data_IF_188405190527
#
_entry.id   IF_188405190527
#
_cell.length_a   1.000
_cell.length_b   1.000
_cell.length_c   1.000
_cell.angle_alpha   90.00
_cell.angle_beta   90.00
_cell.angle_gamma   90.00
#
_symmetry.space_group_name_H-M   'P 1'
#
loop_
_entity.id
_entity.type
_entity.pdbx_description
1 polymer ?
#
# COMPACT_ATOMS: atom_id res chain seq x y z
N UNK A 1 -68.68 -1.90 10.37
CA UNK A 1 -67.81 -3.13 10.03
C UNK A 1 -66.38 -2.21 9.37
N UNK A 2 -65.43 -2.80 10.04
CA UNK A 2 -64.25 -2.13 8.95
C UNK A 2 -64.19 -2.59 7.41
N UNK A 3 -63.95 -1.63 6.98
CA UNK A 3 -63.76 -2.03 5.43
C UNK A 3 -61.98 -1.28 5.03
N UNK A 4 -60.66 -2.16 4.54
CA UNK A 4 -59.30 -1.80 4.90
C UNK A 4 -58.93 -0.67 4.63
N UNK A 5 -58.01 0.56 4.99
CA UNK A 5 -57.30 1.49 4.19
C UNK A 5 -56.59 0.70 3.85
N UNK A 6 -55.86 0.85 2.51
CA UNK A 6 -54.77 0.49 1.84
C UNK A 6 -53.95 1.64 1.71
N UNK A 7 -52.44 1.63 2.18
CA UNK A 7 -51.85 2.61 2.17
C UNK A 7 -51.13 2.61 1.06
N UNK A 8 -50.86 3.94 0.41
CA UNK A 8 -49.85 3.68 -0.81
C UNK A 8 -48.50 3.18 -0.28
N UNK A 9 -48.20 2.14 -0.98
CA UNK A 9 -46.62 2.02 -1.22
C UNK A 9 -46.08 3.41 -1.36
N UNK A 10 -45.19 3.73 -0.38
CA UNK A 10 -44.16 4.61 -0.63
C UNK A 10 -42.84 4.22 -1.76
N UNK A 11 -43.44 4.46 -2.79
CA UNK A 11 -42.51 4.63 -4.33
C UNK A 11 -40.86 5.20 -3.65
N UNK A 12 -40.05 4.73 -3.00
CA UNK A 12 -39.29 5.39 -2.80
C UNK A 12 -37.83 5.69 -4.04
N UNK A 13 -38.20 7.18 -4.36
CA UNK A 13 -38.00 7.63 -5.91
C UNK A 13 -36.78 7.48 -4.96
N UNK A 14 -35.67 6.82 -5.10
CA UNK A 14 -33.81 7.16 -5.73
C UNK A 14 -33.95 8.40 -6.78
N UNK A 15 -32.83 9.21 -6.28
CA UNK A 15 -32.96 10.70 -6.98
C UNK A 15 -32.10 10.09 -8.12
N UNK A 16 -33.33 10.55 -9.22
CA UNK A 16 -32.47 9.85 -10.48
C UNK A 16 -31.49 10.71 -10.77
N UNK A 17 -30.25 10.56 -10.45
CA UNK A 17 -29.29 11.51 -10.91
C UNK A 17 -29.40 12.46 -12.43
N UNK A 18 -29.87 13.79 -12.32
CA UNK A 18 -30.03 14.01 -14.29
C UNK A 18 -28.79 14.38 -14.20
N UNK A 19 -27.50 13.84 -13.74
CA UNK A 19 -26.28 13.77 -14.51
C UNK A 19 -25.88 12.49 -15.23
N UNK A 20 -26.52 11.43 -15.06
CA UNK A 20 -26.62 10.17 -15.29
C UNK A 20 -27.94 9.91 -16.65
N UNK A 21 -27.72 10.19 -17.94
CA UNK A 21 -28.62 9.61 -19.21
C UNK A 21 -28.59 8.20 -18.80
N UNK A 22 -29.91 7.95 -19.17
CA UNK A 22 -30.50 6.24 -19.46
C UNK A 22 -30.29 5.20 -20.34
N UNK A 23 -29.46 5.33 -20.74
CA UNK A 23 -28.59 4.75 -22.48
C UNK A 23 -28.84 3.35 -21.26
N UNK A 24 -29.76 3.16 -21.67
CA UNK A 24 -30.19 1.39 -21.72
C UNK A 24 -29.93 0.52 -22.93
N UNK A 25 -29.38 1.00 -23.80
CA UNK A 25 -28.45 -0.10 -25.12
C UNK A 25 -27.01 -0.06 -24.80
N UNK A 26 -26.42 0.65 -24.69
CA UNK A 26 -24.82 0.97 -24.70
C UNK A 26 -24.35 0.04 -23.69
N UNK A 27 -24.94 0.29 -22.16
CA UNK A 27 -24.29 0.12 -21.08
C UNK A 27 -24.00 -1.67 -20.93
N UNK A 28 -25.02 -2.37 -22.22
CA UNK A 28 -24.53 -3.86 -22.03
C UNK A 28 -23.45 -4.29 -22.13
N UNK A 29 -22.87 -3.29 -23.24
CA UNK A 29 -21.51 -3.61 -24.15
C UNK A 29 -20.55 -3.31 -23.17
N UNK A 30 -20.50 -2.22 -22.43
CA UNK A 30 -20.03 -1.28 -21.66
C UNK A 30 -19.03 -2.23 -20.46
N UNK A 31 -20.39 -3.01 -19.83
CA UNK A 31 -20.02 -3.94 -18.59
C UNK A 31 -19.59 -5.24 -19.14
N UNK A 32 -20.25 -5.74 -20.27
CA UNK A 32 -18.89 -6.98 -20.74
C UNK A 32 -18.12 -7.07 -21.02
N UNK A 33 -17.68 -5.51 -21.63
CA UNK A 33 -15.85 -5.67 -22.03
C UNK A 33 -15.45 -4.55 -20.73
N UNK A 34 -15.87 -4.73 -19.70
CA UNK A 34 -15.24 -4.15 -18.51
C UNK A 34 -15.13 -5.73 -17.35
N UNK A 35 -16.01 -6.07 -17.24
CA UNK A 35 -16.32 -7.63 -16.95
C UNK A 35 -15.00 -8.90 -17.78
N UNK A 36 -14.81 -8.37 -18.59
CA UNK A 36 -13.61 -9.41 -19.93
C UNK A 36 -12.31 -8.47 -19.92
N UNK A 37 -12.57 -6.88 -19.37
CA UNK A 37 -10.88 -6.60 -18.82
C UNK A 37 -10.59 -7.02 -17.29
N UNK A 38 -11.85 -7.01 -16.90
CA UNK A 38 -11.21 -7.78 -14.55
C UNK A 38 -10.82 -9.57 -15.55
N UNK A 39 -11.47 -9.92 -15.88
CA UNK A 39 -11.48 -11.41 -16.07
C UNK A 39 -9.84 -11.84 -17.15
N UNK A 40 -9.46 -10.58 -17.73
CA UNK A 40 -7.97 -10.83 -18.29
C UNK A 40 -7.46 -9.84 -17.69
N UNK A 41 -7.64 -9.53 -16.65
CA UNK A 41 -6.41 -8.87 -15.70
C UNK A 41 -6.10 -9.70 -14.43
N UNK A 42 -7.19 -10.78 -14.15
CA UNK A 42 -6.98 -11.75 -13.48
C UNK A 42 -6.47 -12.91 -14.21
N UNK A 43 -6.65 -12.89 -15.34
CA UNK A 43 -5.81 -13.99 -15.71
C UNK A 43 -4.38 -13.84 -16.80
N UNK A 44 -4.11 -12.85 -16.90
CA UNK A 44 -3.17 -12.21 -17.59
C UNK A 44 -2.21 -11.60 -16.01
N UNK A 45 -2.73 -11.21 -15.32
CA UNK A 45 -1.67 -11.52 -13.98
C UNK A 45 -0.77 -12.41 -13.43
N UNK A 46 0.26 -12.67 -14.09
CA UNK A 46 1.13 -13.57 -13.55
C UNK A 46 1.36 -12.81 -12.82
N UNK A 47 1.32 -13.54 -11.68
CA UNK A 47 1.30 -14.00 -10.51
C UNK A 47 2.62 -14.28 -9.45
N UNK A 48 3.71 -13.66 -10.23
CA UNK A 48 4.97 -13.44 -10.21
C UNK A 48 5.35 -13.33 -8.72
N UNK A 49 5.74 -13.89 -7.95
CA UNK A 49 6.41 -13.08 -6.69
C UNK A 49 7.49 -12.60 -6.77
N UNK A 50 7.72 -11.81 -6.54
CA UNK A 50 8.92 -11.25 -6.43
C UNK A 50 9.81 -11.08 -5.08
N UNK A 51 10.72 -11.81 -4.86
CA UNK A 51 11.23 -11.87 -3.51
C UNK A 51 12.55 -10.82 -3.89
N UNK A 52 12.83 -10.38 -2.64
CA UNK A 52 14.21 -9.26 -2.64
C UNK A 52 15.06 -9.50 -1.54
N UNK A 53 15.73 -9.72 -0.92
CA UNK A 53 16.90 -10.15 0.18
C UNK A 53 17.34 -8.88 0.76
N UNK A 54 16.73 -8.20 1.76
CA UNK A 54 17.09 -7.54 2.33
C UNK A 54 18.41 -7.49 3.54
N UNK A 55 19.32 -7.06 3.21
CA UNK A 55 20.18 -6.64 4.09
C UNK A 55 21.31 -5.54 4.59
N UNK A 56 21.82 -5.29 5.39
CA UNK A 56 22.95 -4.12 5.94
C UNK A 56 23.56 -4.61 6.31
N UNK A 57 24.98 -3.37 6.08
CA UNK A 57 26.01 -3.93 6.35
C UNK A 57 26.90 -4.89 7.32
N UNK A 58 26.20 -5.52 8.22
CA UNK A 58 26.20 -6.28 9.37
C UNK A 58 25.82 -7.44 9.05
N UNK A 59 25.23 -7.48 7.85
CA UNK A 59 24.34 -8.85 7.64
C UNK A 59 22.73 -8.76 7.15
N UNK A 60 22.04 -10.16 6.52
CA UNK A 60 20.78 -10.54 6.04
C UNK A 60 19.84 -9.93 7.42
N UNK A 61 19.00 -9.11 6.90
CA UNK A 61 17.71 -8.60 7.77
C UNK A 61 16.72 -9.41 8.04
N UNK A 62 16.14 -9.72 6.44
CA UNK A 62 14.83 -10.17 5.80
C UNK A 62 14.97 -10.55 4.52
N UNK A 63 14.12 -10.75 4.22
CA UNK A 63 13.44 -11.46 2.53
C UNK A 63 12.10 -9.96 2.70
N UNK A 64 12.04 -9.51 1.87
CA UNK A 64 10.63 -8.69 1.21
C UNK A 64 10.06 -9.66 -0.02
N UNK A 65 8.46 -9.62 -0.34
CA UNK A 65 7.97 -10.09 -1.50
C UNK A 65 6.48 -9.22 -1.73
N UNK A 66 6.44 -9.26 -3.06
CA UNK A 66 5.46 -8.63 -3.56
C UNK A 66 5.01 -9.42 -4.91
N UNK A 67 3.93 -9.19 -5.52
CA UNK A 67 3.07 -10.49 -6.21
C UNK A 67 2.66 -9.23 -7.66
N UNK A 68 3.13 -7.95 -8.05
CA UNK A 68 3.12 -7.45 -8.91
C UNK A 68 3.87 -5.92 -8.78
N UNK A 69 4.37 -5.70 -9.77
CA UNK A 69 5.54 -4.52 -9.82
C UNK A 69 4.36 -3.41 -10.38
N UNK A 70 2.93 -3.56 -10.80
CA UNK A 70 2.20 -2.61 -12.00
C UNK A 70 0.88 -2.78 -11.27
N UNK A 71 0.58 -1.39 -10.93
CA UNK A 71 -0.51 -1.05 -10.09
C UNK A 71 -1.49 -0.04 -10.77
N UNK A 72 -2.55 -0.33 -10.82
CA UNK A 72 -3.68 0.56 -11.32
C UNK A 72 -4.08 1.50 -9.97
N UNK A 73 -4.37 3.02 -10.29
CA UNK A 73 -5.34 3.71 -9.49
C UNK A 73 -6.31 3.13 -8.95
N UNK A 74 -6.41 3.39 -7.75
CA UNK A 74 -7.42 2.61 -6.75
C UNK A 74 -7.18 1.05 -6.49
N UNK A 75 -6.05 0.73 -6.97
CA UNK A 75 -5.22 -0.95 -5.92
C UNK A 75 -4.74 -0.52 -5.09
N UNK A 76 -4.50 -1.63 -3.97
CA UNK A 76 -3.91 -2.09 -3.32
C UNK A 76 -2.62 -2.56 -3.53
N UNK A 77 -1.63 -1.65 -2.93
CA UNK A 77 0.16 -2.65 -2.82
C UNK A 77 -0.19 -3.26 -1.52
N UNK A 78 0.17 -4.01 -1.66
CA UNK A 78 0.30 -5.50 -0.77
C UNK A 78 1.54 -6.06 -0.62
N UNK A 79 2.43 -6.08 0.18
CA UNK A 79 3.69 -6.90 0.62
C UNK A 79 3.83 -7.23 1.88
N UNK A 80 4.84 -8.17 1.84
CA UNK A 80 5.32 -8.91 3.20
C UNK A 80 6.65 -9.50 3.23
N UNK A 81 7.16 -9.34 4.51
CA UNK A 81 8.22 -8.95 5.43
C UNK A 81 8.47 -10.37 5.45
N UNK A 82 9.33 -11.19 5.59
CA UNK A 82 9.86 -12.65 6.10
C UNK A 82 11.36 -12.36 6.52
N UNK A 83 11.42 -12.05 8.25
CA UNK A 83 12.31 -11.52 8.87
C UNK A 83 13.12 -13.03 9.79
N UNK A 84 12.21 -14.10 9.71
CA UNK A 84 12.32 -15.65 10.01
C UNK A 84 14.13 -16.19 9.58
N UNK A 85 14.53 -15.95 8.88
CA UNK A 85 15.97 -16.16 8.25
C UNK A 85 16.75 -14.64 8.35
N UNK A 86 16.65 -13.85 9.54
CA UNK A 86 17.33 -12.76 9.40
C UNK A 86 18.78 -12.77 10.27
N UNK A 87 19.58 -12.42 10.23
CA UNK A 87 20.90 -12.61 11.34
C UNK A 87 20.83 -11.22 12.02
N UNK A 88 19.91 -10.19 11.47
CA UNK A 88 19.93 -9.02 12.47
C UNK A 88 18.29 -8.62 12.22
N UNK A 89 17.76 -8.36 14.00
CA UNK A 89 16.83 -8.25 14.19
C UNK A 89 16.26 -7.30 13.84
N UNK A 90 15.05 -6.64 13.02
CA UNK A 90 14.24 -5.68 12.35
C UNK A 90 13.28 -5.33 14.30
N UNK A 91 13.47 -3.87 14.25
CA UNK A 91 13.00 -3.29 15.21
C UNK A 91 11.81 -3.02 14.80
N UNK A 92 11.76 -1.84 13.85
CA UNK A 92 10.53 -1.75 13.10
C UNK A 92 10.99 -1.34 11.87
N UNK A 93 9.88 -1.23 11.09
CA UNK A 93 9.76 -0.69 9.54
C UNK A 93 8.71 0.12 9.26
N UNK A 94 9.31 1.27 8.00
CA UNK A 94 8.04 2.07 7.33
C UNK A 94 8.23 1.75 5.74
N UNK A 95 6.82 1.88 5.50
CA UNK A 95 6.82 1.53 3.93
C UNK A 95 6.03 2.92 3.63
N UNK A 96 6.34 3.95 2.66
CA UNK A 96 5.86 5.04 1.71
C UNK A 96 5.67 4.76 0.45
N UNK A 97 4.52 5.21 -0.20
CA UNK A 97 3.96 5.05 -1.54
C UNK A 97 4.34 6.65 -1.71
N UNK A 98 5.14 6.56 -2.85
CA UNK A 98 5.65 7.72 -3.27
C UNK A 98 5.52 7.91 -4.28
N UNK A 99 5.38 9.22 -4.94
CA UNK A 99 5.64 9.47 -6.31
C UNK A 99 6.91 10.45 -6.46
N UNK A 100 7.44 10.66 -7.51
CA UNK A 100 8.73 11.08 -8.01
C UNK A 100 9.11 12.04 -9.45
N UNK A 101 8.83 13.13 -8.42
CA UNK A 101 9.02 14.06 -9.89
C UNK A 101 10.02 14.88 -10.09
N UNK A 102 10.85 14.68 -11.67
CA UNK A 102 11.83 15.01 -12.13
C UNK A 102 11.89 15.45 -13.23
N UNK A 103 12.45 16.70 -13.51
CA UNK A 103 12.67 17.33 -14.15
C UNK A 103 13.88 17.32 -15.01
N UNK A 104 13.80 17.35 -16.86
CA UNK A 104 14.57 17.39 -17.33
C UNK A 104 15.55 18.10 -17.56
N UNK A 105 17.04 17.65 -17.28
CA UNK A 105 18.25 18.90 -17.14
C UNK A 105 18.14 20.18 -17.82
N UNK A 106 17.66 19.79 -19.36
CA UNK A 106 17.80 20.87 -20.44
C UNK A 106 16.57 21.84 -19.70
N UNK A 107 15.65 21.49 -18.96
CA UNK A 107 14.83 22.66 -18.59
C UNK A 107 14.64 22.82 -17.10
N UNK A 108 15.58 22.38 -16.33
CA UNK A 108 16.22 23.06 -14.88
C UNK A 108 16.31 24.04 -14.92
N UNK A 109 15.29 24.77 -14.08
CA UNK A 109 15.61 26.71 -13.58
C UNK A 109 16.97 26.58 -12.73
N UNK A 110 18.06 25.39 -12.38
CA UNK A 110 18.76 25.63 -11.96
C UNK A 110 19.30 24.27 -12.19
N UNK A 111 21.17 24.17 -12.44
CA UNK A 111 21.72 23.08 -12.79
C UNK A 111 21.48 22.09 -11.38
N UNK A 112 21.14 20.80 -11.39
CA UNK A 112 20.79 19.80 -10.40
C UNK A 112 20.14 20.33 -9.36
N UNK A 113 18.80 20.72 -10.16
CA UNK A 113 17.40 20.87 -9.15
C UNK A 113 17.08 19.99 -8.67
N UNK A 114 16.82 19.76 -7.23
CA UNK A 114 16.18 18.35 -7.05
C UNK A 114 15.13 17.71 -6.96
N UNK A 115 15.31 16.52 -7.30
CA UNK A 115 13.78 15.47 -7.53
C UNK A 115 13.01 15.99 -6.66
N UNK A 116 11.41 16.19 -6.63
CA UNK A 116 10.63 16.02 -5.63
C UNK A 116 9.51 15.16 -5.16
N UNK A 117 9.16 15.03 -4.35
CA UNK A 117 8.66 13.60 -3.54
C UNK A 117 7.54 14.12 -3.13
N UNK A 118 6.60 13.04 -3.30
CA UNK A 118 4.97 13.29 -2.60
C UNK A 118 4.54 12.26 -2.06
N UNK A 119 4.08 11.44 -0.72
CA UNK A 119 4.10 10.62 0.34
C UNK A 119 2.48 10.73 -0.12
N UNK A 120 2.01 9.39 -0.88
CA UNK A 120 0.25 9.19 -0.84
C UNK A 120 -0.04 8.11 0.32
N UNK A 121 0.70 7.57 0.44
CA UNK A 121 0.29 6.39 1.88
C UNK A 121 1.35 6.26 2.55
N UNK A 122 1.25 5.97 3.93
CA UNK A 122 2.39 5.29 4.97
C UNK A 122 1.92 4.14 5.35
N UNK A 123 2.33 3.08 5.85
CA UNK A 123 2.14 2.14 6.42
C UNK A 123 3.30 2.24 7.83
N UNK A 124 3.46 1.70 9.07
CA UNK A 124 4.74 1.68 9.74
C UNK A 124 4.22 0.69 11.24
N UNK A 125 5.27 -0.45 11.21
CA UNK A 125 5.37 -1.46 12.38
C UNK A 125 6.24 -1.37 13.05
N UNK A 126 6.17 -2.10 14.29
CA UNK A 126 7.15 -2.53 15.14
C UNK A 126 7.32 -3.84 14.99
N UNK A 127 8.56 -4.11 14.51
CA UNK A 127 8.69 -5.61 14.34
C UNK A 127 9.58 -6.28 15.28
N UNK A 128 10.02 -6.12 16.50
CA UNK A 128 10.67 -6.63 17.24
C UNK A 128 10.13 -8.41 17.67
N UNK A 129 10.93 -9.30 17.65
CA UNK A 129 10.64 -10.99 17.65
C UNK A 129 9.32 -11.45 16.45
N UNK A 130 9.54 -10.49 15.92
CA UNK A 130 8.24 -10.53 14.41
C UNK A 130 8.82 -11.48 13.55
N UNK A 131 8.49 -13.05 13.07
CA UNK A 131 8.86 -13.93 11.83
C UNK A 131 8.63 -13.15 10.65
N UNK A 132 7.19 -12.82 10.55
CA UNK A 132 6.62 -12.27 9.18
C UNK A 132 5.70 -10.95 9.27
N UNK A 133 5.96 -10.44 8.66
CA UNK A 133 4.66 -9.00 8.74
C UNK A 133 4.18 -8.71 7.13
N UNK A 134 3.37 -7.81 7.52
CA UNK A 134 2.72 -7.34 5.66
C UNK A 134 2.50 -6.13 6.00
N UNK A 135 1.93 -5.37 4.88
CA UNK A 135 1.33 -3.99 4.71
C UNK A 135 0.29 -4.00 3.65
N UNK A 136 -0.29 -2.75 3.35
CA UNK A 136 -1.63 -2.62 2.15
C UNK A 136 -1.50 -0.87 2.43
N UNK A 137 -1.19 -0.20 0.88
CA UNK A 137 -0.98 0.61 1.10
C UNK A 137 -1.56 1.05 -0.34
N UNK A 138 -2.87 1.61 0.07
CA UNK A 138 -3.68 2.15 -0.91
C UNK A 138 -3.48 2.96 -1.79
N UNK A 139 -3.76 2.75 -3.01
CA UNK A 139 -3.36 3.71 -4.14
C UNK A 139 -4.54 4.79 -4.67
N UNK A 140 -4.10 6.06 -4.20
CA UNK A 140 -5.69 6.81 -3.46
C UNK A 140 -6.31 7.55 -5.66
N UNK A 141 -7.40 7.41 -5.41
CA UNK A 141 -8.57 7.57 -6.41
C UNK A 141 -8.24 9.11 -7.05
N UNK A 142 -7.70 10.21 -6.13
CA UNK A 142 -7.37 11.72 -7.22
C UNK A 142 -5.64 11.52 -7.16
N UNK A 143 -4.55 10.54 -7.58
CA UNK A 143 -3.54 10.24 -7.73
C UNK A 143 -2.80 10.42 -8.78
N UNK A 144 -2.05 10.65 -9.40
CA UNK A 144 -1.88 10.73 -10.97
C UNK A 144 -1.51 9.77 -11.55
N UNK A 145 -1.19 9.02 -12.33
CA UNK A 145 -0.53 7.79 -12.50
C UNK A 145 0.72 8.46 -13.11
N UNK A 146 1.67 6.87 -13.35
CA UNK A 146 3.28 7.41 -13.96
C UNK A 146 3.28 8.06 -15.05
N UNK A 147 4.00 9.25 -15.82
CA UNK A 147 3.90 9.46 -16.81
C UNK A 147 5.01 9.55 -17.05
N UNK A 148 5.92 10.10 -18.20
CA UNK A 148 6.68 10.83 -18.76
C UNK A 148 6.42 11.75 -20.23
N UNK A 149 7.35 12.65 -20.20
CA UNK A 149 7.16 13.59 -21.35
C UNK A 149 8.60 14.28 -21.60
N UNK A 150 8.77 15.24 -22.55
CA UNK A 150 10.48 15.89 -23.13
C UNK A 150 10.59 16.69 -21.94
N UNK A 151 10.08 16.99 -20.83
CA UNK A 151 10.26 17.79 -19.47
C UNK A 151 10.35 17.44 -18.23
N UNK A 152 9.27 16.68 -18.00
CA UNK A 152 9.01 16.01 -16.77
C UNK A 152 8.45 14.66 -16.82
N UNK A 153 9.22 14.23 -15.50
CA UNK A 153 8.94 12.32 -15.65
C UNK A 153 8.36 12.80 -14.04
N UNK A 154 6.81 11.81 -13.75
CA UNK A 154 6.33 11.35 -12.73
C UNK A 154 7.08 9.86 -12.98
N UNK A 155 7.27 8.81 -11.47
CA UNK A 155 7.08 7.39 -11.28
C UNK A 155 6.98 7.45 -10.16
N UNK A 156 6.44 6.31 -9.90
CA UNK A 156 6.15 5.65 -8.50
C UNK A 156 7.35 4.97 -7.77
N UNK A 157 6.91 5.01 -6.36
CA UNK A 157 8.13 4.26 -5.48
C UNK A 157 7.78 3.96 -4.13
N UNK A 158 8.14 2.61 -3.61
CA UNK A 158 7.92 2.08 -2.41
C UNK A 158 9.11 2.96 -1.81
N UNK A 159 9.07 3.77 -1.01
CA UNK A 159 10.29 3.71 -0.03
C UNK A 159 9.87 3.13 1.43
N UNK A 160 11.01 2.50 1.23
CA UNK A 160 11.50 1.51 3.06
C UNK A 160 12.17 2.40 3.86
N UNK A 161 11.74 2.17 5.31
CA UNK A 161 12.76 2.41 6.49
C UNK A 161 12.84 1.90 6.86
N UNK A 162 13.93 1.08 7.24
CA UNK A 162 14.35 -0.19 8.52
C UNK A 162 14.88 0.35 9.50
N UNK A 163 14.82 0.05 10.62
CA UNK A 163 15.20 0.66 11.94
C UNK A 163 15.97 -1.41 12.71
N UNK A 164 17.43 -1.44 12.16
CA UNK A 164 17.48 -2.36 13.07
C UNK A 164 18.43 -2.69 14.17
N UNK A 165 18.68 -3.17 15.00
CA UNK A 165 19.54 -3.78 16.43
C UNK A 165 20.89 -3.60 15.77
N UNK A 166 21.70 -2.71 16.25
CA UNK A 166 23.41 -2.26 16.31
C UNK A 166 24.28 -3.79 16.70
N UNK A 167 23.04 -4.45 17.86
CA UNK A 167 23.53 -5.51 18.51
C UNK A 167 23.19 -6.79 17.63
N UNK A 168 24.47 -7.20 17.62
CA UNK A 168 24.26 -9.08 17.06
C UNK A 168 23.76 -9.63 17.99
N UNK A 169 22.98 -10.51 17.45
CA UNK A 169 21.44 -11.32 18.79
C UNK A 169 22.48 -12.61 19.44
N UNK A 170 23.74 -12.03 20.07
CA UNK A 170 24.90 -12.86 21.30
C UNK A 170 24.79 -11.88 22.26
N UNK A 171 24.61 -11.11 22.96
CA UNK A 171 24.52 -10.38 24.06
C UNK A 171 23.72 -10.04 25.44
N UNK A 172 22.46 -10.44 24.99
CA UNK A 172 21.36 -11.30 26.17
C UNK A 172 22.27 -12.58 26.99
N UNK A 173 23.50 -12.30 27.15
CA UNK A 173 23.76 -13.27 28.47
C UNK A 173 23.18 -12.94 29.64
N UNK A 174 22.17 -13.44 30.03
CA UNK A 174 21.99 -13.40 31.33
C UNK A 174 23.24 -13.26 32.17
N UNK A 175 24.10 -12.68 32.70
CA UNK A 175 25.11 -12.73 33.69
C UNK A 175 24.93 -13.36 34.72
N UNK A 176 24.66 -15.01 34.65
CA UNK A 176 24.20 -16.24 35.33
C UNK A 176 25.15 -16.14 36.74
N UNK A 177 24.67 -15.26 37.79
CA UNK A 177 24.32 -15.94 38.89
C UNK A 177 23.65 -14.82 40.11
N UNK A 178 22.76 -15.62 40.05
CA UNK A 178 22.12 -15.54 41.78
C UNK A 178 20.33 -16.26 41.16
N UNK A 179 20.15 -16.86 42.45
CA UNK A 179 18.93 -17.86 42.73
C UNK A 179 17.93 -16.95 43.21
N UNK A 180 17.49 -15.88 42.64
CA UNK A 180 16.27 -15.20 42.81
C UNK A 180 15.54 -14.76 41.72
N UNK A 181 14.34 -14.31 41.46
CA UNK A 181 12.86 -14.01 40.76
C UNK A 181 13.77 -13.08 40.01
N UNK A 182 13.93 -13.74 38.54
CA UNK A 182 14.16 -13.07 37.25
C UNK A 182 13.16 -11.74 36.65
N UNK A 183 13.29 -11.29 37.43
CA UNK A 183 12.49 -9.67 36.80
C UNK A 183 13.00 -9.00 35.76
N UNK A 184 12.42 -10.00 34.41
CA UNK A 184 12.14 -9.49 33.21
C UNK A 184 11.89 -7.45 33.14
N UNK A 185 12.96 -7.06 32.88
CA UNK A 185 13.10 -5.55 32.93
C UNK A 185 13.34 -5.30 31.27
N UNK A 186 12.92 -4.45 30.52
CA UNK A 186 12.66 -4.15 28.98
C UNK A 186 14.57 -3.57 28.81
N UNK A 187 15.13 -3.26 27.98
CA UNK A 187 16.50 -2.58 27.65
C UNK A 187 16.30 -1.04 27.84
N UNK A 188 16.96 -0.31 28.34
CA UNK A 188 16.73 0.79 28.94
C UNK A 188 17.43 2.21 27.69
N UNK A 189 18.38 1.02 27.01
CA UNK A 189 18.93 2.17 25.79
C UNK A 189 19.76 0.51 24.61
N UNK A 190 18.89 1.04 23.69
CA UNK A 190 19.46 -0.20 22.77
C UNK A 190 20.34 0.41 21.40
N UNK A 191 21.46 -0.30 20.83
CA UNK A 191 22.11 0.44 19.32
C UNK A 191 21.00 -0.19 18.24
N UNK A 192 21.19 1.09 17.51
CA UNK A 192 20.38 1.25 16.62
C UNK A 192 20.86 1.60 15.23
N UNK A 193 20.43 0.74 13.98
CA UNK A 193 20.93 1.57 12.98
C UNK A 193 19.88 1.45 12.39
N UNK A 194 19.42 2.63 11.31
CA UNK A 194 19.30 3.01 10.32
C UNK A 194 19.41 2.96 8.46
N UNK A 195 18.48 2.14 7.29
CA UNK A 195 18.97 2.15 6.64
C UNK A 195 17.41 2.25 5.34
N UNK A 196 17.39 2.98 4.33
CA UNK A 196 16.27 2.88 3.42
C UNK A 196 16.39 2.07 2.48
N UNK A 197 15.46 1.66 1.39
CA UNK A 197 15.78 1.28 0.49
C UNK A 197 14.43 1.67 -0.30
N UNK A 198 14.44 1.41 -1.78
CA UNK A 198 13.82 2.04 -2.70
C UNK A 198 13.22 0.79 -4.18
N UNK A 199 11.96 0.58 -3.93
CA UNK A 199 11.22 -0.18 -5.04
C UNK A 199 10.64 0.60 -6.23
N UNK A 200 10.92 0.76 -7.33
CA UNK A 200 10.30 1.08 -8.44
C UNK A 200 9.01 0.70 -8.39
N UNK A 201 7.75 1.43 -8.42
CA UNK A 201 6.78 0.60 -9.37
C UNK A 201 6.05 1.37 -10.49
N UNK A 202 5.01 0.68 -11.32
CA UNK A 202 4.05 1.95 -12.26
C UNK A 202 2.83 1.78 -11.38
N UNK A 203 2.28 2.84 -11.66
CA UNK A 203 1.02 2.79 -11.18
C UNK A 203 -0.02 3.71 -12.63
N UNK A 204 -0.91 2.89 -13.31
CA UNK A 204 -1.29 3.06 -14.35
C UNK A 204 -2.74 3.91 -14.12
N UNK A 205 -3.50 4.59 -15.11
CA UNK A 205 -5.02 4.95 -15.35
C UNK A 205 -5.66 3.93 -15.07
N UNK A 206 -6.61 3.93 -14.41
CA UNK A 206 -8.30 3.34 -13.87
C UNK A 206 -8.90 3.86 -14.89
N UNK A 207 -10.14 2.84 -15.39
CA UNK A 207 -11.67 3.76 -15.77
C UNK A 207 -12.28 4.19 -15.00
N UNK A 208 -12.24 5.61 -15.68
CA UNK A 208 -13.19 6.31 -14.42
C UNK A 208 -14.34 5.88 -13.83
N UNK A 209 -15.19 4.98 -14.39
CA UNK A 209 -16.12 4.38 -14.08
C UNK A 209 -16.31 2.92 -13.26
N UNK A 210 -15.04 2.71 -13.04
CA UNK A 210 -14.71 1.65 -12.03
C UNK A 210 -13.97 2.51 -10.43
N UNK A 211 -13.57 3.85 -10.82
CA UNK A 211 -13.73 4.58 -9.86
C UNK A 211 -14.91 5.02 -9.27
N UNK A 212 -16.08 5.70 -9.98
CA UNK A 212 -16.92 5.87 -9.60
C UNK A 212 -18.22 4.74 -8.65
N UNK A 213 -17.71 3.84 -8.72
CA UNK A 213 -18.32 2.64 -7.75
C UNK A 213 -17.89 3.02 -6.58
N UNK A 214 -16.51 3.25 -6.42
CA UNK A 214 -15.82 2.93 -5.06
C UNK A 214 -16.51 4.13 -4.24
N UNK A 215 -16.39 5.07 -4.63
CA UNK A 215 -17.49 6.10 -4.12
C UNK A 215 -18.95 6.32 -3.86
N UNK A 216 -19.81 5.52 -4.05
CA UNK A 216 -20.79 5.00 -3.81
C UNK A 216 -20.96 4.30 -2.28
N UNK A 217 -20.03 3.57 -1.99
CA UNK A 217 -19.80 2.83 -0.49
C UNK A 217 -19.99 4.13 0.41
N UNK A 218 -20.59 4.50 1.05
CA UNK A 218 -21.37 5.25 2.27
C UNK A 218 -20.99 4.03 3.24
N UNK A 219 -19.92 4.52 4.19
CA UNK A 219 -19.64 3.71 5.30
C UNK A 219 -20.65 3.80 6.16
N UNK A 220 -22.31 3.11 5.90
CA UNK A 220 -22.99 2.26 6.85
C UNK A 220 -22.50 1.56 7.78
N UNK A 221 -21.34 2.17 8.91
CA UNK A 221 -21.31 1.49 10.40
C UNK A 221 -22.12 1.75 11.11
N UNK A 222 -23.38 1.19 11.21
CA UNK A 222 -24.65 1.67 12.44
C UNK A 222 -24.34 0.33 13.31
N UNK A 223 -23.77 0.24 14.06
CA UNK A 223 -24.16 -0.94 14.85
C UNK A 223 -25.46 -0.68 15.69
N UNK A 224 -26.38 -0.95 15.96
CA UNK A 224 -27.46 -0.81 16.94
C UNK A 224 -27.46 -1.63 17.78
N UNK A 225 -27.54 -0.32 19.13
CA UNK A 225 -27.59 -1.29 20.16
C UNK A 225 -28.61 -2.09 20.34
#
# INVERSE_FOLDING_TARGET
>A
GLKDYQFPQDEAVAPSNPFLEEEEGLKKDSRLADLATELLMVATSRRSLHLYNISNTRGKVGTFCIFKTVYKIGEDVIGTFNFSEGDIPCLQFSVSLQTEESIQEEFQRRRGQPVSFTVHARHQESCLHTAQSSFSLPIPLNSTPGFTTNIVSLKWRLHFEFVTSGESAGTCLVRGSQSEAVTWTGVEQMEVDTFSWDLPIKVLPTNPILASYVSQFSSTNSITI
#
